data_IF_305600963716
#
_entry.id   IF_305600963716
#
_cell.length_a   1.000
_cell.length_b   1.000
_cell.length_c   1.000
_cell.angle_alpha   90.00
_cell.angle_beta   90.00
_cell.angle_gamma   90.00
#
_symmetry.space_group_name_H-M   'P 1'
#
loop_
_entity.id
_entity.type
_entity.pdbx_description
1 polymer ?
#
# COMPACT_ATOMS: atom_id res chain seq x y z
N UNK A 1 21.88 -0.51 20.00
CA UNK A 1 21.62 -0.99 18.42
C UNK A 1 20.85 -1.78 18.35
N UNK A 2 20.20 -2.67 18.72
CA UNK A 2 19.10 -3.62 18.91
C UNK A 2 17.75 -2.33 19.10
N UNK A 3 17.85 -1.99 19.97
CA UNK A 3 16.36 -0.78 20.31
C UNK A 3 16.05 -0.11 19.27
N UNK A 4 16.83 0.69 18.28
CA UNK A 4 16.55 1.76 16.97
C UNK A 4 16.19 1.01 16.13
N UNK A 5 16.46 -0.66 15.46
CA UNK A 5 16.01 -1.43 14.69
C UNK A 5 15.32 -2.36 15.75
N UNK A 6 14.61 -2.39 16.28
CA UNK A 6 13.45 -2.47 16.87
C UNK A 6 12.04 -1.52 16.48
N UNK A 7 12.21 -0.24 16.75
CA UNK A 7 11.93 0.89 16.27
C UNK A 7 11.48 1.00 14.92
N UNK A 8 12.66 0.69 14.15
CA UNK A 8 12.04 1.08 12.99
C UNK A 8 11.15 -0.04 12.16
N UNK A 9 11.11 -1.69 12.68
CA UNK A 9 10.71 -2.39 12.25
C UNK A 9 9.02 -2.44 13.08
N UNK A 10 8.64 -1.95 14.18
CA UNK A 10 7.45 -1.41 14.49
C UNK A 10 6.71 -0.14 13.69
N UNK A 11 7.75 0.86 13.32
CA UNK A 11 6.77 2.10 12.85
C UNK A 11 6.53 1.43 11.47
N UNK A 12 7.37 0.67 10.71
CA UNK A 12 7.25 -0.33 9.14
C UNK A 12 5.41 -0.96 9.29
N UNK A 13 5.55 -1.87 10.42
CA UNK A 13 4.55 -2.70 10.87
C UNK A 13 3.53 -1.39 11.05
N UNK A 14 3.28 -0.81 11.59
CA UNK A 14 2.73 0.40 11.52
C UNK A 14 1.98 1.08 10.32
N UNK A 15 3.26 1.66 9.59
CA UNK A 15 3.08 2.47 8.34
C UNK A 15 1.69 1.17 7.53
N UNK A 16 2.46 -0.24 7.15
CA UNK A 16 1.52 -0.99 6.37
C UNK A 16 0.10 -0.93 7.33
N UNK A 17 -0.14 -1.07 8.37
CA UNK A 17 -1.31 -1.60 9.00
C UNK A 17 -2.18 -0.16 8.56
N UNK A 18 -2.06 1.05 8.36
CA UNK A 18 -1.83 1.71 8.42
C UNK A 18 -2.41 2.29 6.73
N UNK A 19 -1.60 1.98 5.95
CA UNK A 19 -1.90 1.62 4.32
C UNK A 19 -3.32 0.58 4.46
N UNK A 20 -3.10 -0.50 4.53
CA UNK A 20 -4.30 -1.23 4.54
C UNK A 20 -5.75 -0.74 5.17
N UNK A 21 -5.39 -0.32 6.02
CA UNK A 21 -6.56 0.28 6.54
C UNK A 21 -7.11 1.30 5.30
N UNK A 22 -6.58 2.53 5.28
CA UNK A 22 -6.80 3.34 4.37
C UNK A 22 -6.81 3.04 2.93
N UNK A 23 -6.16 2.74 2.14
CA UNK A 23 -6.27 1.96 1.33
C UNK A 23 -6.76 0.44 0.62
N UNK A 24 -6.85 -0.23 1.41
CA UNK A 24 -7.33 -1.60 1.50
C UNK A 24 -8.91 -1.37 1.83
N UNK A 25 -8.62 -1.28 2.95
CA UNK A 25 -10.44 -0.88 3.60
C UNK A 25 -10.89 -2.31 4.02
N UNK A 26 -12.25 -2.72 3.77
CA UNK A 26 -12.96 -3.73 3.45
C UNK A 26 -12.91 -5.02 2.42
N UNK A 27 -12.23 -4.12 1.49
CA UNK A 27 -12.29 -4.76 0.32
C UNK A 27 -11.53 -6.15 0.01
N UNK A 28 -12.24 -7.36 -0.29
CA UNK A 28 -11.65 -8.34 -0.72
C UNK A 28 -10.35 -8.34 -1.56
N UNK A 29 -9.55 -9.22 -1.80
CA UNK A 29 -8.62 -9.14 -2.65
C UNK A 29 -8.94 -9.35 -4.03
N UNK A 30 -10.02 -9.65 -4.18
CA UNK A 30 -10.64 -10.38 -5.75
C UNK A 30 -11.24 -8.42 -6.31
N UNK A 31 -11.59 -7.77 -4.96
CA UNK A 31 -12.01 -6.02 -5.34
C UNK A 31 -10.96 -5.22 -5.51
N UNK A 32 -9.67 -5.28 -4.75
CA UNK A 32 -8.40 -4.87 -4.48
C UNK A 32 -7.26 -5.51 -5.95
N UNK A 33 -7.43 -6.44 -6.28
CA UNK A 33 -6.21 -6.72 -7.27
C UNK A 33 -6.55 -5.87 -8.60
N UNK A 34 -7.98 -5.87 -9.25
CA UNK A 34 -8.29 -5.05 -10.17
C UNK A 34 -8.46 -3.69 -10.12
N UNK A 35 -8.13 -2.89 -8.59
CA UNK A 35 -8.19 -1.70 -8.29
C UNK A 35 -6.76 -1.38 -8.51
N UNK A 36 -5.62 -2.09 -7.80
CA UNK A 36 -4.14 -1.74 -7.90
C UNK A 36 -3.94 -2.22 -9.38
N UNK A 37 -3.92 -2.72 -9.86
CA UNK A 37 -3.76 -2.74 -11.02
C UNK A 37 -4.11 -2.20 -12.15
N UNK A 38 -5.25 -1.21 -12.09
CA UNK A 38 -5.62 -0.46 -13.05
C UNK A 38 -5.10 1.13 -12.63
N UNK A 39 -4.88 1.33 -11.12
CA UNK A 39 -3.76 2.24 -10.84
C UNK A 39 -2.39 2.05 -11.35
N UNK A 40 -1.83 1.67 -10.80
CA UNK A 40 -0.31 0.96 -11.58
C UNK A 40 0.01 1.12 -13.25
N UNK A 41 -1.44 0.73 -14.22
CA UNK A 41 -1.70 0.51 -15.47
C UNK A 41 -1.53 2.24 -15.96
N UNK A 42 -2.66 2.30 -15.68
CA UNK A 42 -3.11 3.86 -15.61
C UNK A 42 -1.41 5.11 -15.76
N UNK A 43 -0.79 4.89 -13.98
CA UNK A 43 0.15 5.48 -14.19
C UNK A 43 1.31 5.44 -15.02
N UNK A 44 1.79 4.26 -15.68
CA UNK A 44 2.28 3.79 -16.49
C UNK A 44 1.75 4.30 -18.40
N UNK A 45 0.97 4.77 -18.17
CA UNK A 45 0.24 5.23 -19.70
C UNK A 45 0.66 6.82 -19.53
N UNK A 46 1.17 7.36 -20.92
CA UNK A 46 1.46 8.33 -21.14
C UNK A 46 -0.24 9.42 -21.06
N UNK A 47 -0.23 10.34 -20.09
CA UNK A 47 -1.17 11.26 -19.50
C UNK A 47 -1.67 12.11 -21.02
N UNK A 48 -1.99 11.42 -22.27
CA UNK A 48 -2.37 12.65 -23.61
C UNK A 48 -2.50 13.86 -23.04
N UNK A 49 -2.09 15.12 -23.87
CA UNK A 49 -2.71 16.12 -23.94
C UNK A 49 -3.95 16.19 -23.92
#
# INVERSE_FOLDING_TARGET
MDEAFSFLQLGWLNAIREWQEELVGNMSSREFVPEISYAVVSSSLPQGE
#
